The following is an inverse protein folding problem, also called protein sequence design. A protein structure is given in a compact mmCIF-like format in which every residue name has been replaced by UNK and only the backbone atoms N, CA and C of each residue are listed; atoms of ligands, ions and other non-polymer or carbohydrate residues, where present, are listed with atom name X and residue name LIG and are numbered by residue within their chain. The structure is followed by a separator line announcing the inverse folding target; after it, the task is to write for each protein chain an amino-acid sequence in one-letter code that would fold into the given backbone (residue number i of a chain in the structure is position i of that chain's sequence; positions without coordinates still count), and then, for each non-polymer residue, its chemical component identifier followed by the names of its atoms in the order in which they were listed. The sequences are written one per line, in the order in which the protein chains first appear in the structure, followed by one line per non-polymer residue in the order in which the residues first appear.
data_IF_007407365181
#
_entry.id   IF_007407365181
#
_cell.length_a   1.000
_cell.length_b   1.000
_cell.length_c   1.000
_cell.angle_alpha   90.00
_cell.angle_beta   90.00
_cell.angle_gamma   90.00
#
_symmetry.space_group_name_H-M   'P 1'
#
loop_
_entity.id
_entity.type
_entity.pdbx_description
1 polymer ?
#
# COMPACT_ATOMS: atom_id res chain seq x y z
N UNK A 1 -26.66 46.24 -4.12
CA UNK A 1 -25.75 45.94 -3.46
C UNK A 1 -26.12 44.43 -2.40
N UNK A 2 -27.00 44.40 -2.14
CA UNK A 2 -27.84 43.16 -1.04
C UNK A 2 -27.65 42.06 -1.62
N UNK A 3 -27.66 41.32 -2.98
CA UNK A 3 -27.71 39.85 -3.14
C UNK A 3 -25.97 39.55 -3.08
N UNK A 4 -25.24 39.86 -3.76
CA UNK A 4 -24.03 39.67 -3.69
C UNK A 4 -23.38 39.71 -1.88
N UNK A 5 -23.47 40.19 -0.60
CA UNK A 5 -23.24 40.03 0.48
C UNK A 5 -23.92 38.53 0.99
N UNK A 6 -25.10 38.51 0.42
CA UNK A 6 -25.97 37.29 0.87
C UNK A 6 -25.25 36.35 0.60
N UNK A 7 -24.53 36.05 -0.54
CA UNK A 7 -24.05 34.67 -1.11
C UNK A 7 -22.97 34.75 -0.96
N UNK A 8 -21.75 35.35 -0.32
CA UNK A 8 -20.56 35.27 0.43
C UNK A 8 -20.78 35.10 1.57
N UNK A 9 -22.00 35.08 2.19
CA UNK A 9 -21.72 34.86 3.71
C UNK A 9 -22.27 33.34 3.86
N UNK A 10 -23.15 33.01 2.58
CA UNK A 10 -23.44 31.60 2.45
C UNK A 10 -22.43 30.78 2.19
N UNK A 11 -21.57 31.04 1.50
CA UNK A 11 -20.23 30.59 0.90
C UNK A 11 -19.41 30.19 2.31
N UNK A 12 -18.81 31.58 3.18
CA UNK A 12 -18.31 31.34 4.19
C UNK A 12 -19.54 30.75 5.63
N UNK A 13 -20.22 30.07 5.51
CA UNK A 13 -21.20 29.51 6.38
C UNK A 13 -20.92 28.40 5.69
N UNK A 14 -21.16 27.70 4.51
CA UNK A 14 -20.82 26.32 4.00
C UNK A 14 -19.10 26.20 4.00
N UNK A 15 -18.10 27.01 3.75
CA UNK A 15 -16.65 26.73 4.40
C UNK A 15 -16.75 26.24 5.72
N UNK A 16 -17.39 26.86 6.51
CA UNK A 16 -16.84 26.71 8.36
C UNK A 16 -17.85 25.23 8.74
N UNK A 17 -18.57 25.22 8.00
CA UNK A 17 -19.68 23.81 8.27
C UNK A 17 -18.20 22.59 7.78
N UNK A 18 -17.62 22.51 6.50
CA UNK A 18 -16.75 21.83 6.02
C UNK A 18 -15.63 21.54 6.91
N UNK A 19 -15.68 22.80 7.31
CA UNK A 19 -13.82 22.63 8.17
C UNK A 19 -14.49 21.82 9.84
N UNK A 20 -15.60 22.29 9.81
CA UNK A 20 -15.61 21.63 11.54
C UNK A 20 -16.10 19.98 10.83
N UNK A 21 -16.67 19.48 9.91
CA UNK A 21 -16.76 18.18 9.35
C UNK A 21 -15.61 17.29 9.33
N UNK A 22 -14.44 18.25 8.73
CA UNK A 22 -13.50 17.77 9.05
C UNK A 22 -12.45 17.75 9.63
N UNK A 23 -12.70 18.66 10.88
CA UNK A 23 -12.29 18.28 12.10
C UNK A 23 -12.55 17.14 13.01
N UNK A 24 -14.03 17.37 12.86
CA UNK A 24 -14.82 15.45 13.83
C UNK A 24 -14.82 14.28 12.90
N UNK A 25 -14.06 14.30 11.85
CA UNK A 25 -13.84 13.41 11.40
C UNK A 25 -12.35 12.68 11.59
N UNK A 26 -11.78 13.77 11.38
CA UNK A 26 -10.09 13.55 11.96
C UNK A 26 -10.44 13.36 14.02
N UNK A 27 -11.31 14.37 14.63
CA UNK A 27 -11.41 13.59 15.68
C UNK A 27 -11.86 12.06 15.93
N UNK A 28 -12.67 11.78 14.99
CA UNK A 28 -13.42 10.04 15.11
C UNK A 28 -12.42 9.41 15.04
N UNK A 29 -11.86 9.90 13.74
CA UNK A 29 -10.60 8.68 13.33
C UNK A 29 -9.59 8.20 14.55
N UNK A 30 -8.95 9.65 14.99
CA UNK A 30 -7.94 9.73 16.61
C UNK A 30 -8.39 8.72 17.21
N UNK A 31 -9.72 8.96 17.47
CA UNK A 31 -10.40 8.30 18.95
C UNK A 31 -10.66 7.04 18.61
N UNK A 32 -10.72 6.71 17.64
CA UNK A 32 -10.37 5.13 16.82
C UNK A 32 -9.10 4.37 17.07
N UNK A 33 -8.31 4.84 16.30
CA UNK A 33 -6.92 4.76 16.30
C UNK A 33 -6.58 5.01 18.04
N UNK A 34 -6.72 5.52 18.95
CA UNK A 34 -6.38 5.44 20.34
C UNK A 34 -6.95 4.25 20.68
N UNK A 35 -8.25 3.67 20.74
CA UNK A 35 -8.80 2.58 21.23
C UNK A 35 -8.64 1.49 20.63
N UNK A 36 -7.92 1.71 19.31
CA UNK A 36 -7.16 0.54 18.66
C UNK A 36 -5.67 -0.31 19.05
N UNK A 37 -5.25 0.94 19.32
CA UNK A 37 -4.18 0.89 20.24
C UNK A 37 -4.41 0.09 21.41
N UNK A 38 -4.99 0.69 22.26
CA UNK A 38 -5.01 0.48 23.57
C UNK A 38 -5.60 -0.87 23.78
N UNK A 39 -6.50 -1.35 23.07
CA UNK A 39 -6.85 -2.63 22.66
C UNK A 39 -5.86 -3.84 22.61
N UNK A 40 -4.86 -3.38 21.21
CA UNK A 40 -3.74 -4.07 20.84
C UNK A 40 -2.58 -3.89 22.11
N UNK A 41 -2.32 -3.27 22.91
CA UNK A 41 -1.56 -3.23 24.84
C UNK A 41 -1.61 -4.29 25.32
N UNK A 42 -3.24 -4.59 25.51
CA UNK A 42 -4.01 -5.24 26.49
C UNK A 42 -3.55 -6.54 26.07
N UNK A 43 -3.67 -6.64 24.76
CA UNK A 43 -3.97 -7.94 23.65
C UNK A 43 -2.54 -8.59 24.30
N UNK A 44 -1.65 -7.72 23.90
CA UNK A 44 -0.05 -8.22 23.40
C UNK A 44 0.62 -8.33 25.22
N UNK A 45 0.10 -7.47 25.98
CA UNK A 45 0.03 -8.33 27.69
C UNK A 45 -0.28 -9.10 27.97
N UNK A 46 -1.43 -9.42 27.66
CA UNK A 46 -2.02 -10.85 28.00
C UNK A 46 -1.53 -12.07 26.98
N UNK A 47 -1.09 -11.79 25.42
CA UNK A 47 -0.30 -12.97 25.02
C UNK A 47 0.90 -13.60 25.55
N UNK A 48 0.95 -14.66 25.15
CA UNK A 48 2.37 -15.33 25.43
C UNK A 48 3.51 -14.55 24.77
N UNK A 49 4.53 -14.77 25.62
CA UNK A 49 5.61 -13.84 24.72
C UNK A 49 6.22 -14.33 23.59
N UNK A 50 5.89 -15.44 23.33
CA UNK A 50 6.49 -16.91 22.02
C UNK A 50 5.45 -15.84 20.68
N UNK A 51 3.60 -16.02 21.12
CA UNK A 51 2.91 -15.40 20.05
C UNK A 51 3.48 -13.70 19.81
N UNK A 52 3.51 -13.15 20.91
CA UNK A 52 3.68 -11.73 21.01
C UNK A 52 5.04 -11.34 19.86
N UNK A 53 6.36 -12.04 19.78
CA UNK A 53 7.25 -12.40 19.35
C UNK A 53 6.85 -12.91 17.99
N UNK A 54 6.48 -13.38 17.63
CA UNK A 54 5.95 -14.08 16.01
C UNK A 54 4.83 -12.76 15.58
N UNK A 55 4.07 -11.95 16.11
CA UNK A 55 3.41 -10.91 15.72
C UNK A 55 4.47 -9.56 15.35
N UNK A 56 5.42 -9.51 16.41
CA UNK A 56 6.87 -8.22 15.68
C UNK A 56 7.32 -8.71 14.44
N UNK A 57 7.61 -10.13 14.30
CA UNK A 57 8.86 -10.82 13.40
C UNK A 57 7.84 -10.56 12.19
N UNK A 58 6.38 -10.83 12.09
CA UNK A 58 5.90 -11.13 10.94
C UNK A 58 4.72 -9.61 10.16
N UNK A 59 4.51 -8.84 11.54
CA UNK A 59 3.58 -7.83 11.45
C UNK A 59 4.46 -6.26 11.25
N UNK A 60 5.54 -6.07 12.40
CA UNK A 60 6.35 -4.82 12.91
C UNK A 60 7.56 -5.30 12.72
N UNK A 61 8.18 -5.22 12.19
CA UNK A 61 10.00 -5.59 11.90
C UNK A 61 10.50 -4.44 13.16
N UNK A 62 9.82 -3.35 13.24
CA UNK A 62 11.03 -2.38 14.14
C UNK A 62 10.97 -2.37 15.23
N UNK A 63 9.91 -3.19 15.95
CA UNK A 63 9.25 -2.89 17.63
C UNK A 63 10.01 -4.59 17.77
N UNK A 64 10.63 -5.69 16.65
CA UNK A 64 11.27 -6.80 16.92
C UNK A 64 12.40 -6.97 17.44
N UNK A 65 12.32 -8.34 18.50
CA UNK A 65 13.56 -8.59 19.10
C UNK A 65 14.72 -8.87 17.89
N UNK A 66 15.79 -8.66 18.12
CA UNK A 66 16.87 -9.40 16.84
C UNK A 66 16.38 -10.51 16.43
N UNK A 67 15.85 -11.87 17.07
CA UNK A 67 15.51 -12.88 16.79
C UNK A 67 14.33 -12.61 15.36
N UNK A 68 13.80 -11.86 15.79
CA UNK A 68 12.33 -11.84 14.52
C UNK A 68 12.53 -11.53 13.78
N UNK A 69 13.75 -10.21 13.68
CA UNK A 69 13.95 -9.54 12.76
C UNK A 69 14.63 -10.32 12.10
N UNK A 70 15.53 -11.08 12.11
CA UNK A 70 15.88 -12.47 11.64
C UNK A 70 15.48 -13.06 10.43
N UNK A 71 14.05 -14.01 11.11
CA UNK A 71 12.84 -14.42 10.75
C UNK A 71 12.24 -13.74 9.84
N UNK A 72 12.15 -12.19 9.74
CA UNK A 72 11.46 -11.67 8.54
C UNK A 72 12.54 -11.08 7.53
N UNK A 73 13.14 -10.84 8.27
CA UNK A 73 14.80 -10.95 7.07
C UNK A 73 14.87 -11.99 5.77
N UNK A 74 14.91 -13.29 6.66
CA UNK A 74 14.88 -14.57 5.80
C UNK A 74 13.87 -14.80 5.16
N UNK A 75 12.64 -14.18 5.75
CA UNK A 75 11.42 -14.65 4.53
C UNK A 75 11.34 -13.74 3.48
N UNK A 76 11.83 -12.42 3.62
CA UNK A 76 12.18 -11.22 2.67
C UNK A 76 12.91 -11.65 1.43
N UNK A 77 14.17 -12.21 2.41
CA UNK A 77 15.67 -12.78 1.19
C UNK A 77 14.88 -14.10 0.35
N UNK A 78 14.10 -15.19 1.20
CA UNK A 78 13.86 -16.04 0.45
C UNK A 78 12.50 -15.55 -0.83
N UNK A 79 11.87 -14.57 -0.43
CA UNK A 79 10.97 -14.18 -1.65
C UNK A 79 11.49 -12.99 -2.84
N UNK A 80 12.88 -12.37 -2.60
CA UNK A 80 13.29 -12.34 -3.64
C UNK A 80 14.34 -12.95 -4.47
N UNK A 81 14.68 -14.13 -3.61
CA UNK A 81 15.38 -15.89 -4.01
C UNK A 81 14.31 -16.53 -4.99
N UNK A 82 13.16 -16.18 -4.66
CA UNK A 82 12.20 -16.84 -5.71
C UNK A 82 11.90 -16.18 -6.48
N UNK A 83 11.97 -15.05 -6.94
CA UNK A 83 12.25 -14.03 -7.91
C UNK A 83 13.11 -14.43 -8.92
N UNK A 84 14.81 -14.56 -8.76
CA UNK A 84 15.53 -14.68 -8.78
C UNK A 84 15.10 -16.35 -9.85
N UNK A 85 15.27 -17.16 -8.69
CA UNK A 85 14.72 -19.00 -9.41
C UNK A 85 14.13 -18.78 -10.40
N UNK A 86 12.72 -17.79 -10.95
CA UNK A 86 11.58 -17.74 -11.88
C UNK A 86 12.46 -17.59 -12.97
N UNK A 87 13.06 -16.36 -13.22
CA UNK A 87 14.07 -16.20 -14.23
C UNK A 87 14.93 -16.92 -14.38
N UNK A 88 15.80 -17.92 -13.96
CA UNK A 88 16.93 -19.04 -14.22
C UNK A 88 15.70 -20.23 -14.15
N UNK A 89 15.20 -20.36 -13.79
CA UNK A 89 14.14 -21.91 -14.08
C UNK A 89 13.75 -21.76 -15.64
N UNK A 90 13.24 -20.63 -16.08
CA UNK A 90 12.68 -20.11 -17.31
C UNK A 90 13.70 -20.50 -18.50
N UNK A 91 14.95 -20.29 -18.50
CA UNK A 91 16.05 -20.52 -19.18
C UNK A 91 15.87 -22.32 -20.35
N UNK A 92 16.15 -22.01 -21.17
CA UNK A 92 15.98 -22.85 -22.25
C UNK A 92 17.37 -24.06 -22.06
N UNK A 93 17.55 -25.10 -21.92
CA UNK A 93 18.27 -26.32 -21.50
C UNK A 93 18.89 -26.32 -20.73
N UNK A 94 18.50 -26.10 -19.18
CA UNK A 94 19.16 -26.49 -18.01
C UNK A 94 19.34 -28.07 -17.60
N UNK A 95 20.37 -27.80 -17.30
CA UNK A 95 21.16 -28.99 -16.68
C UNK A 95 20.06 -29.88 -15.49
N UNK A 96 19.78 -31.11 -16.09
CA UNK A 96 19.15 -31.68 -14.97
C UNK A 96 19.15 -31.74 -14.03
N UNK A 97 20.85 -31.42 -13.47
CA UNK A 97 20.93 -31.26 -11.93
C UNK A 97 20.49 -29.87 -11.44
N UNK A 98 20.88 -28.46 -11.91
CA UNK A 98 20.70 -27.35 -12.11
C UNK A 98 18.71 -27.55 -11.55
N UNK A 99 17.98 -27.78 -12.39
CA UNK A 99 16.44 -28.22 -12.31
C UNK A 99 16.01 -29.39 -11.22
N UNK A 100 17.18 -29.99 -10.63
CA UNK A 100 16.78 -30.59 -9.19
C UNK A 100 16.69 -29.72 -8.01
N UNK A 101 17.68 -28.97 -8.35
CA UNK A 101 18.01 -28.02 -7.34
C UNK A 101 16.83 -27.22 -7.04
N UNK A 102 16.49 -26.12 -8.42
CA UNK A 102 15.54 -25.35 -8.33
C UNK A 102 14.43 -26.10 -7.80
N UNK A 103 13.75 -27.23 -8.41
CA UNK A 103 12.49 -27.97 -7.86
C UNK A 103 12.96 -28.21 -5.98
N UNK A 104 13.90 -28.51 -5.64
CA UNK A 104 14.17 -29.02 -4.27
C UNK A 104 14.18 -27.32 -3.85
N UNK A 105 14.34 -26.52 -4.55
CA UNK A 105 14.43 -24.93 -3.58
C UNK A 105 12.67 -24.37 -3.48
N UNK A 106 11.57 -24.60 -5.01
CA UNK A 106 10.24 -24.62 -4.62
C UNK A 106 9.78 -25.33 -3.79
N UNK A 107 10.16 -26.25 -3.69
CA UNK A 107 9.83 -27.48 -2.17
C UNK A 107 9.78 -26.52 -0.74
N UNK A 108 11.42 -26.49 -1.16
CA UNK A 108 11.42 -26.00 0.54
C UNK A 108 10.58 -24.42 0.47
N UNK A 109 10.88 -23.71 -0.55
CA UNK A 109 9.97 -22.13 -0.26
C UNK A 109 8.51 -22.45 -0.10
N UNK A 110 7.81 -23.30 -0.82
CA UNK A 110 6.81 -23.77 -0.46
C UNK A 110 6.27 -23.77 1.30
N UNK A 111 7.04 -25.09 1.84
CA UNK A 111 6.63 -25.47 2.89
C UNK A 111 7.20 -24.01 3.93
N UNK A 112 8.22 -23.37 3.81
CA UNK A 112 8.15 -22.37 4.36
C UNK A 112 7.15 -20.87 4.26
N UNK A 113 6.70 -20.85 3.10
CA UNK A 113 5.34 -20.15 2.79
C UNK A 113 4.06 -20.81 3.53
N UNK A 114 4.05 -21.86 3.83
CA UNK A 114 2.67 -22.24 4.59
C UNK A 114 3.08 -22.15 6.01
N UNK A 115 4.02 -22.50 6.59
CA UNK A 115 4.50 -22.40 8.27
C UNK A 115 4.18 -20.94 8.57
N UNK A 116 4.60 -20.23 7.33
CA UNK A 116 4.52 -18.34 7.56
C UNK A 116 3.25 -18.32 7.67
N UNK A 117 1.94 -19.03 6.83
CA UNK A 117 0.87 -19.05 6.86
C UNK A 117 0.03 -19.49 7.63
N UNK A 118 0.50 -20.76 8.52
CA UNK A 118 -0.48 -20.79 9.62
C UNK A 118 0.20 -20.09 10.75
N UNK A 119 1.09 -19.47 10.87
CA UNK A 119 1.91 -18.68 11.88
C UNK A 119 0.74 -17.23 11.55
N UNK A 120 0.91 -16.60 10.82
CA UNK A 120 -0.53 -15.73 10.58
C UNK A 120 -1.56 -15.74 11.02
N UNK A 121 -2.26 -16.99 11.07
CA UNK A 121 -3.58 -17.75 11.04
C UNK A 121 -3.78 -17.65 12.92
N UNK A 122 -2.97 -17.98 13.04
CA UNK A 122 -2.46 -18.40 14.70
C UNK A 122 -2.55 -16.91 15.36
N UNK A 123 -1.68 -15.52 14.81
CA UNK A 123 -1.49 -14.44 15.17
C UNK A 123 -2.80 -13.53 15.22
N UNK A 124 -3.66 -13.86 14.17
CA UNK A 124 -5.00 -12.96 13.47
C UNK A 124 -5.69 -12.12 14.54
N UNK A 125 -5.63 -13.00 15.62
CA UNK A 125 -6.75 -12.44 16.85
C UNK A 125 -5.33 -11.07 17.80
N UNK A 126 -4.55 -10.97 17.54
CA UNK A 126 -3.75 -10.05 17.99
C UNK A 126 -3.84 -8.97 17.00
N UNK A 127 -3.90 -9.20 15.54
CA UNK A 127 -3.78 -8.21 13.98
C UNK A 127 -5.45 -7.82 14.34
N UNK A 128 -6.43 -8.19 14.40
CA UNK A 128 -8.04 -8.00 14.53
C UNK A 128 -8.69 -7.51 15.39
N UNK A 129 -8.23 -6.80 16.56
CA UNK A 129 -8.36 -6.37 17.90
C UNK A 129 -9.86 -6.58 17.92
N UNK A 130 -10.99 -6.60 17.29
CA UNK A 130 -12.66 -6.27 17.83
C UNK A 130 -13.41 -7.50 17.99
N UNK A 131 -12.62 -8.65 17.22
CA UNK A 131 -13.54 -9.82 17.02
C UNK A 131 -13.35 -11.24 18.01
N UNK A 132 -13.93 -11.82 18.32
CA UNK A 132 -13.68 -13.50 18.96
C UNK A 132 -12.40 -13.85 17.77
N UNK A 133 -11.75 -15.22 18.83
CA UNK A 133 -10.22 -15.39 17.88
C UNK A 133 -10.58 -16.02 16.77
N UNK A 134 -11.70 -16.73 16.68
CA UNK A 134 -12.02 -17.62 15.91
C UNK A 134 -12.86 -16.36 14.21
N UNK A 135 -13.30 -15.78 14.45
CA UNK A 135 -13.40 -14.77 13.50
C UNK A 135 -12.72 -13.73 12.64
N UNK A 136 -11.69 -13.36 13.90
CA UNK A 136 -10.41 -13.29 13.68
C UNK A 136 -9.63 -13.78 12.27
N UNK A 137 -9.62 -15.23 12.70
CA UNK A 137 -9.05 -15.56 12.20
C UNK A 137 -9.87 -16.03 10.16
N UNK A 138 -11.28 -16.17 10.73
CA UNK A 138 -11.71 -16.64 9.24
C UNK A 138 -11.84 -14.94 8.37
N UNK A 139 -11.41 -13.93 9.20
CA UNK A 139 -11.37 -12.43 8.59
C UNK A 139 -10.12 -12.33 7.68
N UNK A 140 -9.42 -12.91 8.86
CA UNK A 140 -7.78 -12.89 8.30
C UNK A 140 -7.92 -13.88 6.35
N UNK A 141 -8.13 -15.16 6.50
CA UNK A 141 -7.97 -15.71 5.68
C UNK A 141 -8.79 -15.30 3.95
N UNK A 142 -9.77 -14.67 4.47
CA UNK A 142 -10.91 -13.76 3.44
C UNK A 142 -10.44 -12.72 3.15
N UNK A 143 -8.99 -12.02 3.89
CA UNK A 143 -8.59 -10.78 3.64
C UNK A 143 -7.69 -11.37 2.49
N UNK A 144 -7.65 -10.14 1.15
CA UNK A 144 -6.87 -9.82 -0.14
C UNK A 144 -5.18 -10.40 1.23
N UNK A 145 -4.94 -10.59 1.75
CA UNK A 145 -3.78 -10.55 1.95
C UNK A 145 -3.29 -12.14 2.33
N UNK A 146 -4.82 -12.38 2.92
CA UNK A 146 -4.93 -13.89 3.48
C UNK A 146 -4.53 -14.83 2.10
N UNK A 147 -5.53 -13.94 1.08
CA UNK A 147 -5.43 -15.19 -0.31
C UNK A 147 -4.51 -15.13 -1.01
N UNK A 148 -3.63 -13.92 -0.81
CA UNK A 148 -2.22 -13.60 -1.44
C UNK A 148 -1.12 -14.89 -0.82
N UNK A 149 -1.39 -14.86 0.01
CA UNK A 149 -0.74 -15.83 1.57
C UNK A 149 -0.96 -17.03 0.85
N UNK A 150 -1.99 -17.40 0.54
CA UNK A 150 -2.69 -18.72 0.08
C UNK A 150 -2.43 -19.36 -1.09
N UNK A 151 -2.27 -18.32 -2.01
CA UNK A 151 -2.51 -18.05 -3.90
C UNK A 151 -0.99 -18.78 -3.97
N UNK A 152 0.39 -18.50 -2.83
CA UNK A 152 1.74 -18.30 -2.88
C UNK A 152 2.57 -19.90 -2.70
N UNK A 153 1.55 -20.64 -1.78
CA UNK A 153 1.72 -22.06 -1.59
C UNK A 153 0.79 -22.74 -1.91
N UNK A 154 -0.48 -22.69 -1.91
CA UNK A 154 -1.57 -23.62 -2.15
C UNK A 154 -1.34 -24.51 -3.14
N UNK A 155 -1.32 -23.77 -4.40
CA UNK A 155 -1.50 -24.47 -5.55
C UNK A 155 -0.53 -25.59 -5.67
N UNK A 156 1.03 -25.27 -5.50
CA UNK A 156 2.12 -25.74 -5.54
C UNK A 156 1.74 -26.98 -4.38
N UNK A 157 1.25 -26.81 -3.08
CA UNK A 157 0.78 -27.97 -2.61
C UNK A 157 0.31 -29.15 -2.66
N UNK A 158 -1.09 -28.63 -3.49
CA UNK A 158 -2.24 -28.99 -4.20
C UNK A 158 -1.51 -30.21 -5.06
N UNK A 159 -0.70 -29.45 -5.72
CA UNK A 159 -0.01 -30.27 -6.78
C UNK A 159 0.55 -31.40 -6.47
N UNK A 160 1.23 -31.65 -4.83
CA UNK A 160 1.78 -32.84 -4.85
C UNK A 160 0.80 -34.34 -4.68
N UNK A 161 -0.40 -34.09 -4.42
CA UNK A 161 -1.38 -34.31 -3.92
C UNK A 161 -2.10 -35.31 -4.76
N UNK A 162 -2.52 -34.35 -5.55
CA UNK A 162 -3.49 -34.02 -6.84
C UNK A 162 -2.57 -34.74 -8.10
N UNK A 163 -3.56 -35.35 -9.29
CA UNK A 163 -2.81 -35.66 -10.44
C UNK A 163 -2.82 -34.54 -11.16
N UNK A 164 -2.12 -33.75 -12.04
CA UNK A 164 -1.62 -32.43 -12.52
C UNK A 164 -1.53 -32.60 -14.15
N UNK A 165 -2.34 -31.77 -14.86
CA UNK A 165 -2.19 -31.82 -16.47
C UNK A 165 -1.74 -30.76 -16.80
N UNK A 166 -0.48 -31.09 -17.77
CA UNK A 166 0.13 -30.22 -18.33
C UNK A 166 -0.33 -28.80 -18.65
N UNK A 167 -1.52 -29.08 -18.57
CA UNK A 167 -2.17 -27.40 -18.74
C UNK A 167 -2.31 -26.52 -17.28
N UNK A 168 -2.71 -27.38 -16.67
CA UNK A 168 -2.89 -27.11 -14.87
C UNK A 168 -1.41 -26.32 -14.05
N UNK A 169 -0.44 -27.58 -14.79
CA UNK A 169 0.90 -26.98 -14.47
C UNK A 169 1.53 -25.24 -14.73
N UNK A 170 1.05 -25.30 -16.06
CA UNK A 170 1.49 -23.90 -16.86
C UNK A 170 0.82 -22.81 -15.73
N UNK A 171 -0.42 -23.07 -15.40
CA UNK A 171 -1.30 -21.90 -14.64
C UNK A 171 -0.36 -22.18 -13.45
N UNK A 172 -0.20 -23.08 -12.62
CA UNK A 172 0.90 -23.13 -10.96
C UNK A 172 1.45 -22.03 -11.31
N UNK A 173 2.14 -22.85 -12.55
CA UNK A 173 3.62 -21.91 -12.71
C UNK A 173 3.51 -20.39 -12.82
N UNK A 174 2.44 -20.30 -13.29
CA UNK A 174 1.91 -18.22 -13.19
C UNK A 174 1.67 -17.87 -12.24
N UNK A 175 0.94 -18.89 -11.71
CA UNK A 175 0.11 -18.13 -9.96
C UNK A 175 1.41 -18.52 -9.63
N UNK A 176 2.19 -19.11 -9.51
CA UNK A 176 3.88 -19.18 -8.32
C UNK A 176 4.19 -17.31 -8.54
N UNK A 177 4.26 -16.81 -9.71
CA UNK A 177 4.41 -14.89 -9.23
C UNK A 177 3.66 -14.45 -8.80
N UNK A 178 2.77 -14.90 -7.54
CA UNK A 178 1.93 -14.10 -6.79
C UNK A 178 2.70 -13.69 -5.62
N UNK A 179 3.67 -14.85 -5.46
CA UNK A 179 4.58 -14.66 -4.60
C UNK A 179 5.37 -13.23 -4.22
N UNK A 180 5.49 -12.76 -5.02
CA UNK A 180 6.26 -11.43 -5.76
C UNK A 180 5.42 -10.58 -5.28
N UNK A 181 4.30 -10.37 -5.06
CA UNK A 181 3.48 -9.67 -4.23
C UNK A 181 4.04 -9.53 -2.61
N UNK A 182 4.18 -10.33 -2.28
CA UNK A 182 4.41 -10.57 -0.72
C UNK A 182 5.26 -9.53 -0.09
N UNK A 183 6.32 -8.78 -1.54
CA UNK A 183 7.33 -8.26 -1.04
C UNK A 183 6.92 -6.94 -0.66
N UNK A 184 5.36 -6.40 -0.84
CA UNK A 184 4.63 -5.43 -0.50
C UNK A 184 4.79 -5.22 0.92
N UNK A 185 4.39 -6.21 1.47
CA UNK A 185 4.26 -6.00 3.07
C UNK A 185 5.58 -5.77 3.81
N UNK A 186 6.64 -6.15 2.96
CA UNK A 186 7.94 -5.21 3.91
C UNK A 186 8.32 -4.76 3.28
N UNK A 187 8.28 -4.19 2.20
CA UNK A 187 8.44 -2.53 1.69
C UNK A 187 7.72 -1.34 1.85
N UNK A 188 7.62 -0.54 3.10
CA UNK A 188 7.29 0.94 3.38
C UNK A 188 6.56 1.67 2.62
N UNK A 189 7.74 1.77 1.66
CA UNK A 189 7.39 2.53 0.20
C UNK A 189 5.97 1.97 -0.52
N UNK A 190 5.57 0.67 -0.81
CA UNK A 190 4.65 0.10 -1.35
C UNK A 190 3.74 0.09 -0.52
N UNK A 191 3.55 0.21 0.32
CA UNK A 191 2.21 0.68 1.53
C UNK A 191 2.42 2.07 1.58
N UNK A 192 2.91 2.73 1.26
CA UNK A 192 2.63 4.29 1.47
C UNK A 192 1.96 4.48 0.02
N UNK A 193 2.24 3.99 -0.86
CA UNK A 193 2.04 4.14 -2.84
C UNK A 193 0.20 3.64 -2.74
N UNK A 194 -0.10 2.25 -1.58
CA UNK A 194 -1.58 1.91 -1.59
C UNK A 194 -2.31 2.93 -0.47
N UNK A 195 -1.69 3.73 0.36
CA UNK A 195 -2.43 4.70 0.99
C UNK A 195 -3.01 5.72 0.18
N UNK A 196 -1.47 6.06 -1.16
CA UNK A 196 -1.88 7.45 -1.86
C UNK A 196 -2.88 7.30 -2.79
N UNK A 197 -2.91 5.88 -2.87
CA UNK A 197 -4.15 5.45 -4.23
C UNK A 197 -5.57 5.40 -3.76
N UNK A 198 -5.13 4.82 -2.31
CA UNK A 198 -6.40 4.66 -1.43
C UNK A 198 -7.40 5.96 -1.11
N UNK A 199 -6.36 7.10 -0.76
CA UNK A 199 -6.90 8.12 -0.72
C UNK A 199 -7.42 8.72 -1.52
N UNK A 200 -7.03 8.87 -2.80
CA UNK A 200 -7.20 9.40 -4.22
C UNK A 200 -7.79 8.96 -5.22
N UNK A 201 -8.66 8.22 -4.82
CA UNK A 201 -8.86 6.38 -5.43
C UNK A 201 -10.25 7.18 -6.72
N UNK A 202 -11.29 8.37 -5.74
CA UNK A 202 -12.32 8.61 -6.83
C UNK A 202 -11.58 9.64 -7.92
N UNK A 203 -10.87 10.85 -7.98
CA UNK A 203 -9.60 11.59 -8.77
C UNK A 203 -9.21 10.33 -9.93
N UNK A 204 -8.43 9.32 -8.94
CA UNK A 204 -7.51 8.69 -10.02
C UNK A 204 -8.66 6.99 -10.84
N UNK A 205 -9.55 6.91 -10.99
CA UNK A 205 -10.58 6.50 -11.16
C UNK A 205 -11.16 7.29 -12.33
N UNK A 206 -11.70 8.60 -12.08
CA UNK A 206 -12.18 9.41 -12.84
C UNK A 206 -11.41 9.73 -14.11
N UNK A 207 -10.17 10.38 -13.73
CA UNK A 207 -9.02 10.25 -14.80
C UNK A 207 -8.73 9.19 -15.64
N UNK A 208 -8.99 7.73 -15.27
CA UNK A 208 -9.27 6.66 -16.34
C UNK A 208 -9.98 6.57 -16.98
N UNK A 209 -11.28 7.24 -16.20
CA UNK A 209 -12.13 6.97 -17.14
C UNK A 209 -12.14 7.77 -18.01
N UNK A 210 -11.81 9.16 -18.24
CA UNK A 210 -11.64 9.85 -19.28
C UNK A 210 -10.86 9.52 -20.10
N UNK A 211 -9.52 8.87 -19.94
CA UNK A 211 -8.55 8.35 -20.72
C UNK A 211 -9.34 7.18 -21.11
N UNK A 212 -9.77 6.36 -20.88
CA UNK A 212 -10.34 5.34 -21.60
C UNK A 212 -11.81 5.70 -22.50
N UNK A 213 -12.29 6.98 -22.40
CA UNK A 213 -13.64 7.43 -23.52
C UNK A 213 -12.77 7.91 -24.86
N UNK A 214 -11.90 8.43 -24.31
CA UNK A 214 -10.62 8.36 -24.96
C UNK A 214 -10.41 7.76 -26.12
N UNK A 215 -9.81 6.72 -25.52
CA UNK A 215 -9.70 5.06 -26.46
C UNK A 215 -10.79 4.59 -26.87
N UNK A 216 -12.07 4.64 -26.93
CA UNK A 216 -12.82 4.13 -27.08
C UNK A 216 -13.41 5.39 -28.60
N UNK A 217 -13.57 6.41 -28.04
CA UNK A 217 -13.77 7.36 -29.31
C UNK A 217 -12.59 6.94 -30.29
N UNK A 218 -11.12 6.96 -30.28
CA UNK A 218 -10.17 7.08 -30.70
C UNK A 218 -10.40 6.03 -31.70
N UNK A 219 -10.04 5.00 -31.09
CA UNK A 219 -10.46 3.38 -32.02
C UNK A 219 -11.81 3.41 -32.86
N UNK A 220 -13.13 4.08 -32.52
CA UNK A 220 -13.62 3.95 -33.60
C UNK A 220 -13.55 4.92 -34.53
N UNK A 221 -13.08 6.02 -34.48
CA UNK A 221 -12.97 7.26 -35.71
C UNK A 221 -11.88 6.71 -36.34
N UNK A 222 -10.81 5.83 -36.03
CA UNK A 222 -9.41 5.74 -36.64
C UNK A 222 -9.86 4.31 -37.10
N UNK A 223 -10.38 3.22 -36.74
CA UNK A 223 -11.00 2.19 -37.80
C UNK A 223 -12.11 2.52 -38.87
N UNK A 224 -12.99 3.33 -38.74
CA UNK A 224 -14.01 4.06 -39.89
C UNK A 224 -13.28 4.65 -40.96
N UNK A 225 -12.22 5.58 -40.44
CA UNK A 225 -11.41 6.46 -41.64
C UNK A 225 -10.36 5.28 -42.51
N UNK A 226 -9.93 4.08 -41.30
CA UNK A 226 -8.46 3.48 -42.21
C UNK A 226 -9.00 2.30 -42.82
N UNK A 227 -9.78 1.77 -42.02
CA UNK A 227 -10.55 0.13 -42.34
C UNK A 227 -10.49 0.34 -44.43
N UNK A 228 -11.23 1.29 -44.70
CA UNK A 228 -11.75 1.22 -46.37
C UNK A 228 -10.31 0.91 -47.12
N UNK A 229 -9.00 1.46 -46.71
CA UNK A 229 -7.94 2.20 -46.88
C UNK A 229 -6.71 0.66 -46.65
N UNK A 230 -7.53 0.04 -45.73
CA UNK A 230 -6.32 -0.61 -45.10
C UNK A 230 -7.19 -2.21 -44.76
N UNK A 231 -8.25 -2.66 -44.94
CA UNK A 231 -8.52 -3.83 -44.61
C UNK A 231 -8.21 -4.84 -43.52
N UNK A 232 -7.29 -5.54 -43.99
CA UNK A 232 -6.02 -6.10 -43.29
C UNK A 232 -5.48 -5.70 -42.05
N UNK A 233 -5.37 -4.69 -41.87
CA UNK A 233 -4.83 -4.22 -40.87
C UNK A 233 -5.46 -3.56 -39.73
N UNK A 234 -6.72 -2.77 -40.34
CA UNK A 234 -7.55 -2.63 -39.49
C UNK A 234 -8.59 -2.93 -39.83
N UNK A 235 -8.51 -4.76 -39.36
CA UNK A 235 -9.92 -5.67 -39.78
C UNK A 235 -10.97 -5.66 -38.48
N UNK A 236 -10.80 -5.31 -37.99
CA UNK A 236 -11.37 -5.15 -36.88
C UNK A 236 -11.95 -4.02 -35.65
N UNK A 237 -12.80 -3.85 -34.80
CA UNK A 237 -12.69 -2.63 -33.74
C UNK A 237 -11.74 -2.94 -32.97
N UNK A 238 -11.10 -3.80 -32.72
CA UNK A 238 -10.54 -4.38 -32.06
C UNK A 238 -8.90 -4.31 -31.87
N UNK A 239 -8.68 -3.90 -33.61
CA UNK A 239 -7.68 -3.44 -34.08
C UNK A 239 -7.66 -1.42 -33.56
N UNK A 240 -8.29 -0.98 -33.93
CA UNK A 240 -8.75 -0.20 -33.60
C UNK A 240 -8.23 -0.05 -32.45
N UNK A 241 -8.88 -0.11 -31.07
CA UNK A 241 -8.35 -0.48 -29.63
C UNK A 241 -7.46 -0.20 -29.44
N UNK A 242 -6.87 -1.34 -30.44
CA UNK A 242 -5.10 -1.51 -29.88
C UNK A 242 -4.29 -0.19 -30.44
N UNK A 243 -4.87 0.23 -31.72
CA UNK A 243 -3.83 1.12 -31.99
C UNK A 243 -4.14 2.48 -31.20
N UNK A 244 -5.58 2.69 -31.06
CA UNK A 244 -5.82 3.85 -29.51
C UNK A 244 -5.07 3.58 -28.20
N UNK A 245 -4.93 2.58 -27.71
CA UNK A 245 -4.31 2.22 -26.44
C UNK A 245 -2.89 2.65 -26.65
N UNK A 246 -2.12 1.97 -27.83
CA UNK A 246 -0.78 2.19 -27.67
C UNK A 246 -0.14 3.71 -28.44
N UNK A 247 -1.22 4.33 -29.23
CA UNK A 247 -0.63 5.30 -29.59
C UNK A 247 -1.08 6.28 -27.88
N UNK A 248 -2.09 6.51 -27.72
CA UNK A 248 -2.67 7.00 -26.29
C UNK A 248 -1.52 7.38 -25.10
N UNK A 249 -0.97 5.99 -24.79
CA UNK A 249 -0.14 5.63 -23.61
C UNK A 249 1.25 6.31 -23.98
N UNK A 250 1.50 6.15 -25.28
CA UNK A 250 2.21 6.83 -26.13
C UNK A 250 3.79 5.90 -26.51
N UNK A 251 3.43 4.45 -26.36
CA UNK A 251 3.83 3.07 -26.73
C UNK A 251 4.12 3.19 -27.98
N UNK A 252 3.46 3.22 -29.37
CA UNK A 252 3.28 3.79 -30.62
C UNK A 252 4.55 2.84 -30.88
N UNK A 253 4.15 1.12 -31.01
CA UNK A 253 4.88 0.18 -32.03
C UNK A 253 5.23 0.18 -33.10
N UNK A 254 4.09 1.43 -34.13
CA UNK A 254 4.38 1.33 -35.12
C UNK A 254 3.75 0.21 -36.31
N UNK A 255 3.73 -1.04 -35.86
CA UNK A 255 2.70 -1.89 -36.52
C UNK A 255 1.67 -1.46 -36.94
N UNK A 256 0.98 -0.68 -36.35
CA UNK A 256 -0.55 -0.45 -36.54
C UNK A 256 -0.52 1.48 -36.83
N UNK A 257 -0.63 1.89 -38.34
CA UNK A 257 -0.47 3.79 -38.24
C UNK A 257 -1.40 3.63 -39.38
N UNK A 258 -2.15 5.14 -39.43
CA UNK A 258 -2.66 5.65 -39.95
C UNK A 258 -1.80 5.91 -41.33
N UNK A 259 -2.57 5.51 -42.91
CA UNK A 259 -2.33 5.70 -44.09
C UNK A 259 -2.85 7.13 -44.54
N UNK A 260 -4.07 7.02 -44.51
CA UNK A 260 -5.12 8.03 -44.96
C UNK A 260 -4.72 9.38 -44.40
N UNK A 261 -4.72 10.69 -45.39
CA UNK A 261 -4.36 11.99 -44.99
C UNK A 261 -5.05 12.17 -43.82
N UNK A 262 -7.05 11.73 -43.69
CA UNK A 262 -7.52 12.30 -42.69
C UNK A 262 -7.36 11.21 -41.38
N UNK A 263 -7.24 10.02 -41.85
CA UNK A 263 -6.34 9.47 -40.89
C UNK A 263 -4.71 10.14 -40.23
N UNK A 264 -4.49 10.33 -40.73
CA UNK A 264 -3.04 11.18 -40.01
C UNK A 264 -3.15 12.55 -39.44
N UNK A 265 -4.12 12.96 -39.76
CA UNK A 265 -4.70 14.12 -39.19
C UNK A 265 -5.51 14.13 -37.80
N UNK A 266 -6.05 13.15 -37.84
CA UNK A 266 -7.20 12.81 -36.88
C UNK A 266 -6.02 12.32 -35.25
N UNK A 267 -5.50 11.04 -36.45
CA UNK A 267 -4.09 10.85 -35.53
C UNK A 267 -3.39 11.52 -34.80
N UNK A 268 -2.94 12.67 -35.19
CA UNK A 268 -2.16 14.04 -35.06
C UNK A 268 -2.86 14.65 -33.64
N UNK A 269 -4.54 14.94 -33.86
CA UNK A 269 -5.17 15.71 -32.95
C UNK A 269 -5.13 14.57 -32.06
N UNK A 270 -5.43 13.55 -31.66
CA UNK A 270 -5.65 12.40 -30.81
C UNK A 270 -3.94 12.51 -30.23
N UNK A 271 -2.96 11.89 -30.13
CA UNK A 271 -1.77 12.01 -30.12
C UNK A 271 -1.65 13.06 -29.24
N UNK A 272 -1.87 14.62 -29.97
CA UNK A 272 -1.46 15.52 -28.84
C UNK A 272 -2.66 15.70 -27.72
N UNK A 273 -3.65 15.38 -27.77
CA UNK A 273 -4.97 15.87 -26.70
C UNK A 273 -4.67 14.44 -25.42
N UNK A 274 -3.90 13.25 -26.30
CA UNK A 274 -3.23 11.96 -25.07
C UNK A 274 -1.97 12.52 -24.05
N UNK A 275 -1.40 13.47 -24.79
CA UNK A 275 -0.37 13.89 -24.12
C UNK A 275 -1.14 14.79 -22.60
N UNK A 276 -2.07 15.22 -22.64
CA UNK A 276 -2.66 16.05 -21.84
C UNK A 276 -3.31 15.55 -20.72
N UNK A 277 -4.06 14.54 -21.14
CA UNK A 277 -4.98 13.57 -20.55
C UNK A 277 -3.92 12.51 -19.82
N UNK A 278 -2.96 12.12 -20.03
CA UNK A 278 -2.01 10.98 -19.58
C UNK A 278 -1.35 11.46 -18.29
N UNK A 279 -0.98 12.90 -18.62
CA UNK A 279 -0.64 13.38 -17.40
C UNK A 279 -0.97 13.69 -16.03
N UNK A 280 -2.60 13.42 -16.25
CA UNK A 280 -3.62 14.12 -15.19
C UNK A 280 -3.35 13.04 -13.99
N UNK A 281 -3.30 11.70 -14.21
CA UNK A 281 -3.29 10.46 -13.05
C UNK A 281 -1.85 10.85 -12.47
N UNK A 282 -0.70 11.24 -13.51
CA UNK A 282 0.37 11.05 -12.78
C UNK A 282 0.88 12.20 -11.88
N UNK A 283 0.05 13.38 -12.35
CA UNK A 283 -0.14 14.70 -11.57
C UNK A 283 -0.56 14.62 -9.88
N UNK A 284 -1.62 13.60 -9.87
CA UNK A 284 -2.45 13.05 -8.80
C UNK A 284 -2.00 12.60 -7.71
N UNK A 285 -0.89 11.41 -8.50
CA UNK A 285 -0.15 10.63 -8.24
C UNK A 285 0.61 11.26 -7.22
N UNK A 286 1.44 12.27 -8.28
CA UNK A 286 2.80 12.75 -7.41
C UNK A 286 2.37 13.85 -6.57
N UNK A 287 1.47 14.44 -6.26
CA UNK A 287 0.47 15.04 -5.81
C UNK A 287 0.10 14.61 -4.05
N UNK A 288 -0.64 13.49 -4.58
CA UNK A 288 -0.87 12.42 -3.44
C UNK A 288 -0.05 12.28 -2.50
N UNK A 289 1.64 11.80 -2.89
CA UNK A 289 3.20 11.21 -2.63
C UNK A 289 3.53 12.96 -1.80
N UNK A 290 3.54 13.63 -2.04
CA UNK A 290 3.95 15.00 -1.72
C UNK A 290 3.62 15.23 -0.63
N UNK A 291 1.86 15.45 -0.51
CA UNK A 291 0.94 15.69 0.49
C UNK A 291 1.26 14.21 1.58
N UNK A 292 1.57 13.43 1.33
CA UNK A 292 1.78 12.28 2.46
C UNK A 292 3.06 12.58 2.78
N UNK A 293 4.47 12.46 2.51
CA UNK A 293 5.62 13.12 2.66
C UNK A 293 5.75 14.14 4.02
N UNK A 294 4.62 15.34 3.42
CA UNK A 294 4.86 16.42 4.22
C UNK A 294 3.99 15.87 5.70
N UNK A 295 2.64 15.35 5.34
CA UNK A 295 2.37 15.04 6.30
C UNK A 295 2.91 14.19 7.53
N UNK A 296 3.59 13.24 6.79
CA UNK A 296 4.79 12.50 7.63
C UNK A 296 5.73 13.12 8.64
N UNK A 297 6.22 14.44 7.88
CA UNK A 297 7.25 14.95 8.04
C UNK A 297 6.49 16.23 9.69
N UNK A 298 5.48 16.43 9.39
CA UNK A 298 4.85 17.32 10.09
C UNK A 298 4.20 16.24 11.24
N UNK A 299 4.01 15.13 11.31
CA UNK A 299 3.60 14.32 12.04
C UNK A 299 4.55 13.82 13.43
N UNK A 300 6.13 14.24 13.01
CA UNK A 300 7.59 14.21 13.57
C UNK A 300 7.40 15.45 13.88
N UNK A 301 7.54 16.31 13.75
CA UNK A 301 8.00 18.09 14.12
C UNK A 301 6.74 17.75 15.59
N UNK A 302 5.36 17.92 15.22
CA UNK A 302 4.89 18.12 16.35
C UNK A 302 5.14 16.94 17.72
N UNK A 303 4.98 15.95 17.00
CA UNK A 303 5.84 14.65 17.95
C UNK A 303 7.35 14.98 18.69
N UNK A 304 8.23 15.69 18.11
CA UNK A 304 9.57 16.03 19.23
C UNK A 304 9.10 17.19 19.93
N UNK A 305 8.16 18.74 19.29
CA UNK A 305 7.88 19.53 20.04
C UNK A 305 7.09 19.30 21.07
N UNK A 306 6.10 17.88 20.89
CA UNK A 306 5.31 17.66 22.47
C UNK A 306 6.39 17.06 23.61
N UNK A 307 7.48 16.56 23.02
CA UNK A 307 8.16 15.92 23.96
C UNK A 307 9.01 16.54 24.97
N UNK A 308 9.14 17.76 23.99
CA UNK A 308 10.25 19.21 24.70
C UNK A 308 9.67 19.24 25.65
N UNK A 309 7.86 20.13 25.17
CA UNK A 309 7.56 20.58 26.00
C UNK A 309 7.33 19.89 27.20
N UNK A 310 6.74 18.59 27.39
CA UNK A 310 6.76 17.76 28.54
C UNK A 310 8.19 17.04 29.33
N UNK A 311 9.37 17.41 28.97
CA UNK A 311 10.25 17.15 29.38
C UNK A 311 10.24 19.22 29.78
N UNK A 312 10.44 19.79 29.68
CA UNK A 312 10.63 21.14 30.43
C UNK A 312 9.45 21.84 31.37
N UNK A 313 8.41 21.13 31.15
CA UNK A 313 7.11 20.85 32.23
C UNK A 313 7.91 20.00 33.47
N UNK A 314 8.07 18.65 33.35
CA UNK A 314 8.77 18.14 34.64
C UNK A 314 10.30 18.57 35.09
N UNK A 315 10.96 19.26 34.27
CA UNK A 315 11.78 20.27 34.99
C UNK A 315 11.44 20.92 35.85
N UNK A 316 10.82 22.15 35.03
CA UNK A 316 9.92 22.96 36.23
C UNK A 316 9.13 21.90 37.34
N UNK A 317 8.77 21.24 37.29
CA UNK A 317 7.98 20.09 38.84
C UNK A 317 9.33 19.70 39.21
N UNK A 318 10.19 19.48 39.04
CA UNK A 318 11.43 18.92 39.82
C UNK A 318 12.21 20.40 40.37
N UNK A 319 12.28 21.27 39.59
CA UNK A 319 12.37 23.00 40.35
C UNK A 319 11.58 23.11 40.85
N UNK A 320 10.42 22.99 41.10
CA UNK A 320 9.76 23.32 41.96
C UNK A 320 9.86 22.98 43.51
N UNK A 321 9.67 21.86 43.57
CA UNK A 321 9.94 20.38 44.70
C UNK A 321 10.95 20.47 45.15
N UNK A 322 12.28 21.16 44.63
CA UNK A 322 13.31 21.26 44.79
C UNK A 322 13.61 22.37 46.03
N UNK A 323 12.42 23.67 45.51
CA UNK A 323 12.75 25.16 46.20
C UNK A 323 11.72 25.06 47.42
N UNK A 324 10.83 23.97 47.32
CA UNK A 324 9.57 23.60 48.23
C UNK A 324 10.81 22.90 49.64
N UNK A 325 11.05 22.25 49.13
CA UNK A 325 12.48 21.39 50.14
C UNK A 325 13.69 22.34 50.64
N UNK A 326 13.67 22.82 50.25
CA UNK A 326 14.75 24.27 50.77
C UNK A 326 14.04 25.13 51.52
N UNK A 327 12.93 25.39 51.43
CA UNK A 327 12.49 26.58 51.95
C UNK A 327 11.62 25.82 53.41
N UNK A 328 11.44 24.71 53.63
CA UNK A 328 10.81 24.00 54.50
C UNK A 328 12.50 23.91 55.59
N UNK A 329 13.60 23.32 55.57
CA UNK A 329 14.94 23.77 55.96
C UNK A 329 15.26 24.64 56.47
N UNK A 330 14.44 25.87 55.87
CA UNK A 330 15.29 26.96 56.71
C UNK A 330 14.42 27.57 57.85
N UNK A 331 14.93 27.27 59.44
CA UNK A 331 15.09 27.70 60.48
C UNK A 331 14.07 28.90 60.29
N UNK A 332 13.17 28.79 61.22
CA UNK A 332 12.03 30.42 61.38
C UNK A 332 12.93 31.59 62.14
N UNK A 333 12.81 32.69 61.46
CA UNK A 333 13.56 33.81 62.30
C UNK A 333 14.07 34.25 63.36
N UNK A 334 13.04 33.42 64.52
CA UNK A 334 13.19 34.04 66.21
C UNK A 334 14.08 33.51 66.81
N UNK A 335 14.88 32.71 65.93
CA UNK A 335 15.74 31.89 66.96
C UNK A 335 17.41 32.88 66.52
N UNK A 336 17.72 33.87 65.82
CA UNK A 336 18.68 34.32 65.66
C UNK A 336 18.86 35.30 66.92
N UNK A 337 18.49 35.91 67.84
CA UNK A 337 18.37 36.89 68.71
C UNK A 337 18.63 36.84 70.16
N UNK A 338 19.71 35.70 70.51
CA UNK A 338 20.27 35.62 72.04
C UNK A 338 20.85 34.41 71.47
N UNK A 339 22.30 35.37 71.50
CA UNK A 339 23.82 35.03 71.41
C UNK A 339 24.31 36.32 71.52
#
# INVERSE_FOLDING_TARGET
MSATDDERQRDEDDERAARERRTRREERRRRKERTRRESLRRRLGDSSTFKRETFYALENLNRANWPAKIVGGALFALILLNAVVVFVSAQPGLDPVAANIIQGFYRFSTVCFFVEYIARIWIADLAYGNCTPARARLRYIFSPWGIIDLLSFGPNMAAWFLPVTPALQNVISVVRLVRLIKISRYMRGLRTIGRVISKHYHEIVASFLVIAMLVVVASVVMYEIEHPAQPDKFNNLLSGIYWAVTTVTSTGYGDLVPITPAGRIVGSVIMFLSVALVAIPGGIFSAGFVAEFQNANLRKIERDVRREDARQDNRDEEERAADEETEHDTPPPSQRAHK
#
